data_IF_425479692061
#
_entry.id   IF_425479692061
#
_cell.length_a   1.000
_cell.length_b   1.000
_cell.length_c   1.000
_cell.angle_alpha   90.00
_cell.angle_beta   90.00
_cell.angle_gamma   90.00
#
_symmetry.space_group_name_H-M   'P 1'
#
loop_
_entity.id
_entity.type
_entity.pdbx_description
1 polymer ?
#
# COMPACT_ATOMS: atom_id res chain seq x y z
N UNK A 1 -18.70 -5.06 12.26
CA UNK A 1 -18.87 -4.69 13.25
C UNK A 1 -19.54 -3.34 13.15
N UNK A 2 -18.47 -2.49 13.01
CA UNK A 2 -18.99 -1.12 12.50
C UNK A 2 -20.07 -0.49 11.75
N UNK A 3 -19.87 -1.25 10.67
CA UNK A 3 -21.50 -1.60 9.37
C UNK A 3 -22.47 -1.64 9.83
N UNK A 4 -22.46 -3.13 10.76
CA UNK A 4 -23.14 -3.66 11.20
C UNK A 4 -24.36 -2.43 12.59
N UNK A 5 -23.44 -1.78 13.29
CA UNK A 5 -23.66 -1.06 14.25
C UNK A 5 -24.45 0.02 13.53
N UNK A 6 -23.77 0.54 12.86
CA UNK A 6 -24.27 1.65 11.92
C UNK A 6 -25.70 1.05 10.71
N UNK A 7 -26.32 0.01 11.31
CA UNK A 7 -27.33 -0.61 10.43
C UNK A 7 -27.16 -0.78 9.00
N UNK A 8 -26.37 -1.61 8.01
CA UNK A 8 -25.89 -1.78 7.29
C UNK A 8 -25.70 -3.32 7.34
N UNK A 9 -26.72 -4.39 6.64
CA UNK A 9 -26.54 -5.50 6.19
C UNK A 9 -25.05 -6.10 5.89
N UNK A 10 -24.18 -6.65 6.01
CA UNK A 10 -22.49 -6.95 5.86
C UNK A 10 -22.54 -8.78 5.16
N UNK A 11 -22.31 -8.42 4.09
CA UNK A 11 -21.58 -10.12 3.46
C UNK A 11 -19.95 -10.19 2.87
N UNK A 12 -19.22 -10.82 3.47
CA UNK A 12 -18.15 -11.39 3.70
C UNK A 12 -18.22 -12.17 2.39
N UNK A 13 -17.07 -12.28 1.49
CA UNK A 13 -16.29 -13.36 0.79
C UNK A 13 -15.08 -13.86 0.66
N UNK A 14 -15.07 -14.88 1.17
CA UNK A 14 -13.78 -15.34 1.43
C UNK A 14 -13.36 -16.78 1.91
N UNK A 15 -12.34 -17.83 1.23
CA UNK A 15 -12.40 -19.03 1.22
C UNK A 15 -11.11 -19.60 2.45
N UNK A 16 -10.27 -18.28 2.56
CA UNK A 16 -9.70 -18.73 4.02
C UNK A 16 -10.42 -19.16 5.20
N UNK A 17 -10.18 -20.25 5.97
CA UNK A 17 -10.19 -20.88 7.20
C UNK A 17 -10.04 -20.67 8.22
N UNK A 18 -8.80 -20.16 7.98
CA UNK A 18 -8.02 -19.10 8.90
C UNK A 18 -7.96 -18.26 9.43
N UNK A 19 -9.42 -17.21 8.98
CA UNK A 19 -9.11 -16.09 8.91
C UNK A 19 -10.18 -15.66 9.97
N UNK A 20 -10.37 -14.78 10.91
CA UNK A 20 -11.74 -14.07 11.64
C UNK A 20 -12.56 -14.13 10.83
N UNK A 21 -11.91 -13.47 9.46
CA UNK A 21 -13.11 -12.73 8.63
C UNK A 21 -14.49 -13.38 7.99
N UNK A 22 -14.07 -15.30 8.52
CA UNK A 22 -14.81 -16.29 8.11
C UNK A 22 -15.26 -17.12 9.04
N UNK A 23 -15.61 -15.88 10.27
CA UNK A 23 -16.54 -17.16 11.57
C UNK A 23 -17.75 -16.51 11.40
N UNK A 24 -18.42 -17.81 11.44
CA UNK A 24 -19.67 -17.38 11.51
C UNK A 24 -20.40 -16.44 11.89
N UNK A 25 -20.36 -15.53 12.97
CA UNK A 25 -20.83 -14.69 13.81
C UNK A 25 -19.85 -12.94 13.02
N UNK A 26 -18.93 -12.99 12.24
CA UNK A 26 -18.61 -11.58 11.79
C UNK A 26 -19.00 -11.08 10.88
N UNK A 27 -19.77 -11.16 9.84
CA UNK A 27 -19.95 -11.27 8.91
C UNK A 27 -22.43 -11.59 9.08
N UNK A 28 -22.86 -10.61 8.82
CA UNK A 28 -24.78 -10.90 8.17
C UNK A 28 -24.95 -12.58 7.58
N UNK A 29 -24.12 -12.15 6.69
CA UNK A 29 -23.78 -13.08 5.18
C UNK A 29 -22.48 -13.43 5.01
N UNK A 30 -22.76 -15.27 5.28
CA UNK A 30 -20.85 -15.54 5.00
C UNK A 30 -20.62 -16.20 2.82
N UNK A 31 -20.24 -16.13 2.48
CA UNK A 31 -20.01 -16.90 1.33
C UNK A 31 -18.45 -17.33 1.18
N UNK A 32 -18.65 -18.46 1.21
CA UNK A 32 -17.11 -19.25 1.40
C UNK A 32 -16.42 -19.82 0.14
N UNK A 33 -16.32 -18.59 -0.78
CA UNK A 33 -15.89 -18.73 -2.03
C UNK A 33 -14.85 -18.09 -1.98
N UNK A 34 -13.94 -18.42 -3.39
CA UNK A 34 -12.43 -17.84 -4.07
C UNK A 34 -12.83 -16.68 -4.29
N UNK A 35 -12.26 -15.54 -3.87
CA UNK A 35 -12.15 -14.11 -4.18
C UNK A 35 -11.66 -13.95 -5.90
N UNK A 36 -12.33 -14.44 -6.87
CA UNK A 36 -12.09 -14.45 -8.61
C UNK A 36 -13.28 -13.45 -8.56
N UNK A 37 -13.13 -12.88 -9.81
CA UNK A 37 -14.12 -11.93 -10.64
C UNK A 37 -15.35 -12.65 -11.04
N UNK A 38 -15.30 -13.97 -10.94
CA UNK A 38 -16.50 -14.54 -11.32
C UNK A 38 -17.58 -14.52 -10.11
N UNK A 39 -16.91 -15.68 -9.03
CA UNK A 39 -17.51 -15.64 -7.97
C UNK A 39 -18.11 -15.00 -7.71
N UNK A 40 -17.07 -13.24 -7.40
CA UNK A 40 -17.88 -11.63 -6.95
C UNK A 40 -19.26 -11.56 -7.47
N UNK A 41 -18.47 -11.62 -9.10
CA UNK A 41 -19.82 -10.71 -9.72
C UNK A 41 -21.11 -11.93 -9.71
N UNK A 42 -20.88 -13.00 -9.37
CA UNK A 42 -22.34 -13.86 -9.22
C UNK A 42 -22.77 -13.38 -7.53
N UNK A 43 -22.17 -13.44 -6.87
CA UNK A 43 -22.54 -13.18 -5.32
C UNK A 43 -23.01 -11.64 -5.44
N UNK A 44 -22.41 -10.77 -6.39
CA UNK A 44 -23.08 -9.09 -6.43
C UNK A 44 -24.21 -8.83 -7.06
N UNK A 45 -24.43 -10.22 -8.21
CA UNK A 45 -25.78 -10.11 -9.17
C UNK A 45 -26.99 -10.53 -8.15
N UNK A 46 -26.71 -11.50 -7.09
CA UNK A 46 -27.41 -12.17 -6.26
C UNK A 46 -27.71 -11.49 -5.75
N UNK A 47 -26.93 -10.57 -4.77
CA UNK A 47 -27.30 -9.88 -3.26
C UNK A 47 -27.56 -8.43 -3.50
N UNK A 48 -27.04 -8.27 -4.26
CA UNK A 48 -27.27 -6.65 -5.27
C UNK A 48 -26.82 -5.86 -4.42
N UNK A 49 -25.58 -5.53 -3.91
CA UNK A 49 -25.51 -4.74 -2.47
C UNK A 49 -25.09 -3.54 -2.85
N UNK A 50 -25.11 -2.29 -2.11
CA UNK A 50 -25.00 -1.03 -1.98
C UNK A 50 -23.70 -0.87 -3.08
N UNK A 51 -22.49 -1.94 -2.43
CA UNK A 51 -21.43 -1.76 -3.30
C UNK A 51 -20.51 -2.78 -2.74
N UNK A 52 -19.28 -3.37 -3.11
CA UNK A 52 -17.78 -3.75 -2.71
C UNK A 52 -17.10 -3.24 -2.06
N UNK A 53 -16.19 -3.84 -1.09
CA UNK A 53 -15.14 -3.05 -0.84
C UNK A 53 -14.25 -4.13 -0.94
N UNK A 54 -12.93 -3.75 -1.49
CA UNK A 54 -11.79 -4.25 -1.64
C UNK A 54 -10.77 -3.80 -1.17
N UNK A 55 -10.75 -3.21 -0.17
CA UNK A 55 -9.24 -2.32 0.45
C UNK A 55 -8.79 -3.39 1.95
N UNK A 56 -9.70 -4.49 2.24
CA UNK A 56 -9.56 -5.39 3.60
C UNK A 56 -9.07 -6.52 3.54
N UNK A 57 -8.66 -7.18 1.84
CA UNK A 57 -8.52 -8.43 1.60
C UNK A 57 -6.95 -8.55 0.85
N UNK A 58 -5.98 -7.50 1.05
CA UNK A 58 -4.79 -7.38 0.99
C UNK A 58 -5.00 -7.45 -0.80
N UNK A 59 -3.45 -7.68 -1.60
CA UNK A 59 -3.95 -7.50 -3.02
C UNK A 59 -4.89 -8.04 -3.63
N UNK A 60 -5.59 -9.36 -3.19
CA UNK A 60 -6.39 -10.08 -4.07
C UNK A 60 -7.74 -9.46 -4.79
N UNK A 61 -8.41 -9.06 -3.58
CA UNK A 61 -9.61 -8.29 -4.07
C UNK A 61 -8.83 -6.63 -4.77
N UNK A 62 -8.04 -5.97 -4.71
CA UNK A 62 -7.75 -4.94 -5.27
C UNK A 62 -7.21 -4.97 -7.12
N UNK A 63 -6.86 -6.37 -7.42
CA UNK A 63 -6.97 -6.83 -8.60
C UNK A 63 -7.86 -7.08 -9.42
N UNK A 64 -8.97 -7.35 -8.94
CA UNK A 64 -10.14 -7.55 -9.50
C UNK A 64 -11.24 -6.38 -9.76
N UNK A 65 -10.88 -5.24 -8.93
CA UNK A 65 -11.23 -3.91 -8.50
C UNK A 65 -12.15 -3.41 -10.01
N UNK A 66 -11.06 -3.30 -10.96
CA UNK A 66 -11.45 -2.46 -12.03
C UNK A 66 -12.59 -3.37 -12.83
N UNK A 67 -12.45 -4.75 -12.84
CA UNK A 67 -12.92 -5.12 -13.55
C UNK A 67 -14.91 -5.35 -13.10
N UNK A 68 -14.40 -5.57 -11.53
CA UNK A 68 -15.80 -5.29 -11.06
C UNK A 68 -16.77 -4.04 -11.31
N UNK A 69 -15.85 -2.47 -11.12
CA UNK A 69 -16.36 -1.52 -11.40
C UNK A 69 -16.67 -1.24 -13.29
N UNK A 70 -16.19 -1.91 -13.92
CA UNK A 70 -16.55 -1.94 -15.22
C UNK A 70 -17.84 -3.04 -15.79
N UNK A 71 -17.89 -4.15 -14.88
CA UNK A 71 -19.40 -4.92 -14.62
C UNK A 71 -20.24 -4.41 -14.17
N UNK A 72 -20.47 -2.87 -13.46
CA UNK A 72 -21.29 -1.95 -13.34
C UNK A 72 -21.63 -2.68 -11.94
N UNK A 73 -20.61 -2.87 -10.93
CA UNK A 73 -20.62 -3.64 -9.22
C UNK A 73 -20.06 -1.83 -8.75
N UNK A 74 -20.62 -1.61 -8.07
CA UNK A 74 -19.97 0.04 -7.31
C UNK A 74 -19.02 -0.39 -6.45
N UNK A 75 -17.93 0.26 -6.65
CA UNK A 75 -16.43 0.09 -5.38
C UNK A 75 -16.71 1.36 -4.40
N UNK A 76 -17.09 1.07 -2.68
CA UNK A 76 -16.77 1.43 -1.97
C UNK A 76 -15.30 1.70 -1.50
N UNK A 77 -15.31 3.01 -1.08
CA UNK A 77 -13.78 2.96 -0.75
C UNK A 77 -13.34 4.14 -1.46
N UNK A 78 -11.69 4.07 -1.56
CA UNK A 78 -10.78 4.14 -2.64
C UNK A 78 -10.97 4.01 -4.33
N UNK A 79 -11.54 4.72 -5.06
CA UNK A 79 -11.58 4.45 -6.60
C UNK A 79 -10.56 3.31 -6.77
N UNK A 80 -11.01 2.58 -7.84
CA UNK A 80 -10.18 1.41 -8.49
C UNK A 80 -8.92 2.46 -9.48
N UNK A 81 -9.47 3.64 -9.50
CA UNK A 81 -8.09 4.40 -10.85
C UNK A 81 -7.30 5.11 -9.52
N UNK A 82 -7.71 5.46 -8.61
CA UNK A 82 -6.51 6.39 -7.02
C UNK A 82 -5.81 4.51 -6.69
N UNK A 83 -6.33 3.68 -6.91
CA UNK A 83 -5.73 2.15 -6.34
C UNK A 83 -4.60 1.92 -7.42
N UNK A 84 -4.87 2.14 -9.09
CA UNK A 84 -3.92 1.81 -9.97
C UNK A 84 -3.27 3.28 -9.92
N UNK A 85 -3.37 4.63 -10.08
CA UNK A 85 -2.57 5.49 -9.54
C UNK A 85 -1.11 5.14 -8.46
N UNK A 86 -1.44 4.35 -7.74
CA UNK A 86 -0.57 4.18 -6.41
C UNK A 86 0.12 3.14 -7.13
N UNK A 87 -0.49 2.05 -7.64
CA UNK A 87 0.30 1.14 -8.22
C UNK A 87 1.51 0.96 -8.99
N UNK A 88 0.39 1.58 -10.15
CA UNK A 88 1.16 2.12 -11.39
C UNK A 88 2.50 2.85 -11.22
N UNK A 89 3.92 2.69 -12.04
CA UNK A 89 5.09 3.23 -11.06
C UNK A 89 5.24 4.71 -11.81
N UNK A 90 4.64 4.85 -13.61
CA UNK A 90 4.92 6.07 -14.28
C UNK A 90 3.58 6.86 -13.52
N UNK A 91 2.60 6.74 -13.11
CA UNK A 91 1.02 7.49 -12.39
C UNK A 91 1.97 7.79 -11.12
N UNK A 92 2.78 6.97 -10.30
CA UNK A 92 3.08 6.97 -9.27
C UNK A 92 3.82 8.57 -9.02
N UNK A 93 4.91 8.01 -9.86
CA UNK A 93 6.17 9.17 -9.97
C UNK A 93 5.56 10.62 -10.55
N UNK A 94 4.92 10.34 -11.65
CA UNK A 94 3.87 11.77 -11.82
C UNK A 94 3.48 12.55 -10.41
N UNK A 95 2.27 11.25 -10.11
CA UNK A 95 2.14 11.65 -8.24
C UNK A 95 3.22 12.65 -7.21
N UNK A 96 4.04 11.69 -7.29
CA UNK A 96 5.21 12.35 -6.56
C UNK A 96 5.69 13.62 -6.97
N UNK A 97 6.01 13.79 -8.06
CA UNK A 97 6.59 14.94 -8.85
C UNK A 97 5.64 16.17 -8.59
N UNK A 98 4.14 15.97 -8.85
CA UNK A 98 3.29 16.92 -8.70
C UNK A 98 3.39 17.33 -7.20
N UNK A 99 3.63 16.40 -6.42
CA UNK A 99 3.45 17.41 -4.91
C UNK A 99 4.69 17.91 -4.36
N UNK A 100 5.65 17.71 -4.98
CA UNK A 100 7.20 18.05 -4.40
C UNK A 100 7.82 17.24 -3.63
N UNK A 101 6.97 15.56 -4.00
CA UNK A 101 8.01 14.92 -2.83
C UNK A 101 8.91 14.40 -3.67
N UNK A 102 9.93 13.77 -2.72
CA UNK A 102 11.14 12.83 -3.35
C UNK A 102 11.24 11.14 -3.33
N UNK A 103 11.42 10.31 -4.50
CA UNK A 103 11.53 8.78 -4.32
C UNK A 103 12.93 8.61 -4.74
N UNK A 104 13.60 7.27 -4.17
CA UNK A 104 14.34 7.13 -5.09
C UNK A 104 14.92 7.39 -5.80
N UNK A 105 15.93 7.62 -6.88
CA UNK A 105 16.22 7.73 -8.11
C UNK A 105 16.08 6.07 -8.82
N UNK A 106 15.07 5.65 -9.88
CA UNK A 106 15.02 5.04 -9.94
C UNK A 106 14.56 4.85 -11.87
N UNK A 107 14.66 3.46 -12.10
CA UNK A 107 14.55 3.25 -13.86
C UNK A 107 13.94 2.34 -13.99
N UNK A 108 13.40 1.65 -15.28
CA UNK A 108 13.28 0.05 -15.71
C UNK A 108 14.27 0.34 -17.02
N UNK A 109 14.86 -1.25 -17.37
CA UNK A 109 15.49 -1.37 -18.62
C UNK A 109 15.00 -3.02 -19.03
N UNK A 110 15.04 -3.06 -20.23
CA UNK A 110 14.62 -4.15 -20.96
C UNK A 110 15.57 -4.83 -21.52
N UNK A 111 17.27 -4.37 -21.26
CA UNK A 111 18.17 -5.62 -21.91
C UNK A 111 19.53 -4.86 -20.57
N UNK A 112 20.77 -5.64 -20.92
CA UNK A 112 21.52 -5.59 -20.14
C UNK A 112 22.35 -4.19 -20.70
N UNK A 113 22.66 -3.47 -21.57
CA UNK A 113 23.29 -2.38 -21.93
C UNK A 113 22.39 -1.30 -20.84
N UNK A 114 21.09 -1.64 -21.66
CA UNK A 114 20.37 -0.26 -20.97
C UNK A 114 20.48 0.01 -19.64
N UNK A 115 20.13 -1.34 -18.99
CA UNK A 115 20.72 -1.49 -17.60
C UNK A 115 21.44 -0.60 -16.85
N UNK A 116 22.96 -0.90 -18.02
CA UNK A 116 24.25 -0.65 -17.10
C UNK A 116 24.43 1.16 -17.55
N UNK A 117 23.67 1.85 -18.93
CA UNK A 117 23.66 3.27 -18.58
C UNK A 117 22.71 3.78 -17.80
N UNK A 118 21.92 3.05 -17.59
CA UNK A 118 20.43 3.66 -16.18
C UNK A 118 21.23 3.81 -14.57
N UNK A 119 22.27 2.61 -14.64
CA UNK A 119 22.46 2.30 -13.36
C UNK A 119 23.47 3.43 -13.23
N UNK A 120 24.56 3.90 -13.92
CA UNK A 120 25.94 4.89 -13.99
C UNK A 120 24.93 5.98 -13.89
N UNK A 121 24.16 6.58 -14.37
CA UNK A 121 22.98 7.88 -14.10
C UNK A 121 22.05 7.59 -12.20
N UNK A 122 22.02 6.49 -12.12
CA UNK A 122 20.80 6.10 -10.52
C UNK A 122 22.44 6.30 -9.26
N UNK A 123 23.24 5.54 -9.81
CA UNK A 123 24.04 5.45 -8.81
C UNK A 123 24.25 4.08 -7.87
N UNK A 124 25.73 3.14 -7.56
CA UNK A 124 25.15 2.12 -7.03
C UNK A 124 24.98 1.96 -5.44
N UNK A 125 24.79 1.51 -4.42
CA UNK A 125 23.96 -0.16 -4.63
C UNK A 125 23.07 0.12 -5.14
N UNK A 126 22.30 -1.18 -6.34
CA UNK A 126 20.69 -0.27 -6.68
C UNK A 126 20.25 -1.53 -6.16
N UNK A 127 18.96 -1.65 -5.45
CA UNK A 127 17.82 -3.01 -5.53
C UNK A 127 17.08 -3.02 -7.07
N UNK A 128 17.94 -4.65 -7.57
CA UNK A 128 17.39 -5.19 -9.04
C UNK A 128 16.25 -5.92 -8.89
N UNK A 129 15.03 -5.79 -9.53
CA UNK A 129 13.70 -7.05 -9.38
C UNK A 129 12.82 -6.84 -11.05
N UNK A 130 12.52 -8.10 -11.12
CA UNK A 130 11.38 -8.22 -12.43
C UNK A 130 10.37 -7.75 -11.90
N UNK A 131 9.62 -6.99 -13.14
CA UNK A 131 8.97 -5.93 -12.96
C UNK A 131 7.16 -6.55 -12.62
N UNK A 132 7.31 -8.13 -12.91
CA UNK A 132 6.27 -8.67 -12.84
C UNK A 132 6.07 -9.63 -11.65
N UNK A 133 6.87 -9.68 -10.65
CA UNK A 133 7.23 -10.70 -9.43
C UNK A 133 6.91 -10.25 -8.34
N UNK A 134 5.91 -11.01 -7.66
CA UNK A 134 5.19 -9.96 -5.99
C UNK A 134 6.38 -11.35 -5.15
N UNK A 135 6.36 -10.53 -4.24
CA UNK A 135 6.97 -10.80 -2.99
C UNK A 135 8.22 -11.32 -2.99
N UNK A 136 8.95 -9.98 -3.28
CA UNK A 136 10.62 -10.19 -3.05
C UNK A 136 11.29 -11.41 -3.32
N UNK A 137 10.74 -11.65 -4.29
CA UNK A 137 11.38 -13.33 -5.43
C UNK A 137 12.36 -12.51 -6.82
N UNK A 138 13.53 -12.65 -6.45
CA UNK A 138 14.36 -12.38 -7.57
C UNK A 138 14.65 -10.62 -7.17
N UNK A 139 14.66 -10.49 -6.03
CA UNK A 139 15.32 -9.17 -5.62
C UNK A 139 16.23 -9.18 -5.19
N UNK A 140 17.34 -8.58 -5.80
CA UNK A 140 18.70 -8.64 -5.74
C UNK A 140 19.24 -7.10 -5.27
N UNK A 141 20.32 -6.79 -4.25
CA UNK A 141 21.11 -5.91 -4.13
C UNK A 141 22.30 -6.04 -4.95
N UNK A 142 22.79 -5.23 -5.78
CA UNK A 142 24.09 -5.07 -6.71
C UNK A 142 24.89 -3.90 -6.29
N UNK A 143 26.07 -3.92 -6.32
CA UNK A 143 27.09 -3.05 -6.16
C UNK A 143 27.97 -2.56 -7.14
N UNK A 144 27.91 -3.04 -8.30
CA UNK A 144 28.56 -2.51 -9.08
C UNK A 144 28.05 -3.57 -10.56
N UNK A 145 28.88 -3.20 -11.70
CA UNK A 145 28.43 -3.88 -13.01
C UNK A 145 28.20 -5.47 -13.53
N UNK A 146 29.36 -5.86 -12.61
CA UNK A 146 30.02 -6.90 -12.59
C UNK A 146 28.11 -8.19 -12.20
N UNK A 147 28.11 -7.74 -11.08
CA UNK A 147 26.89 -8.16 -10.49
C UNK A 147 25.44 -8.21 -11.10
N UNK A 148 25.22 -6.95 -11.65
CA UNK A 148 24.31 -6.40 -12.18
C UNK A 148 23.93 -7.51 -13.46
N UNK A 149 25.58 -7.47 -14.14
CA UNK A 149 25.42 -8.11 -15.65
C UNK A 149 25.02 -9.78 -14.60
N UNK A 150 25.27 -10.26 -13.80
CA UNK A 150 25.42 -11.96 -13.65
C UNK A 150 23.53 -11.37 -13.30
N UNK A 151 23.06 -10.66 -12.94
CA UNK A 151 21.55 -10.96 -12.34
C UNK A 151 20.69 -10.45 -13.33
N UNK A 152 21.46 -10.06 -14.68
CA UNK A 152 20.25 -9.42 -15.90
C UNK A 152 20.58 -10.88 -16.65
N UNK A 153 21.10 -11.71 -16.62
CA UNK A 153 21.35 -12.90 -17.26
C UNK A 153 20.95 -14.03 -17.20
N UNK A 154 20.58 -14.26 -15.33
CA UNK A 154 19.80 -14.77 -15.00
C UNK A 154 18.48 -14.51 -14.74
N UNK A 155 17.97 -13.34 -14.59
CA UNK A 155 16.77 -12.53 -14.44
C UNK A 155 16.00 -12.29 -15.93
N UNK A 156 16.81 -12.27 -17.48
CA UNK A 156 16.05 -12.63 -18.73
C UNK A 156 15.86 -13.79 -18.81
N UNK A 157 16.08 -14.62 -18.78
CA UNK A 157 16.07 -16.15 -18.95
C UNK A 157 14.68 -16.94 -17.71
N UNK A 158 14.21 -15.82 -17.27
CA UNK A 158 13.10 -16.32 -16.28
C UNK A 158 12.12 -15.70 -16.68
N UNK A 159 11.90 -14.05 -17.53
CA UNK A 159 10.25 -13.46 -17.18
C UNK A 159 11.63 -12.77 -19.38
N UNK A 160 10.70 -13.80 -19.91
CA UNK A 160 10.65 -13.52 -21.71
C UNK A 160 9.60 -12.35 -21.75
N UNK A 161 10.52 -10.62 -22.27
CA UNK A 161 10.30 -9.69 -22.21
C UNK A 161 9.91 -8.49 -21.11
N UNK A 162 9.83 -9.05 -20.13
CA UNK A 162 9.21 -8.15 -18.47
C UNK A 162 10.61 -6.97 -18.23
N UNK A 163 10.55 -5.87 -18.37
CA UNK A 163 11.68 -5.23 -17.49
C UNK A 163 11.91 -5.44 -16.51
N UNK A 164 13.45 -5.23 -16.18
CA UNK A 164 13.75 -4.83 -14.71
C UNK A 164 13.96 -3.79 -14.16
N UNK A 165 13.25 -4.02 -12.98
CA UNK A 165 13.28 -2.47 -12.42
C UNK A 165 14.44 -2.12 -11.62
N UNK A 166 15.52 -0.90 -11.51
CA UNK A 166 16.40 -0.80 -10.76
C UNK A 166 15.95 0.40 -10.00
N UNK A 167 15.95 0.27 -8.34
CA UNK A 167 15.80 1.25 -7.58
C UNK A 167 17.39 1.32 -6.81
N UNK A 168 17.45 2.88 -6.92
CA UNK A 168 19.12 3.35 -5.67
C UNK A 168 18.27 2.80 -4.35
N UNK A 169 19.82 1.68 -4.08
CA UNK A 169 19.43 1.28 -2.51
C UNK A 169 19.98 2.19 -1.63
N UNK A 170 18.86 2.65 -0.77
CA UNK A 170 19.31 3.32 0.08
C UNK A 170 19.98 3.22 1.14
N UNK A 171 21.17 2.50 1.38
CA UNK A 171 22.33 1.96 2.64
C UNK A 171 21.98 2.84 3.90
N UNK A 172 21.42 2.31 5.16
CA UNK A 172 21.41 2.84 6.33
C UNK A 172 20.26 4.04 6.36
N UNK A 173 19.07 4.02 5.29
CA UNK A 173 18.24 4.63 5.83
C UNK A 173 17.47 4.22 6.96
N UNK A 174 17.17 4.88 7.58
CA UNK A 174 15.43 4.86 8.57
C UNK A 174 14.36 4.71 7.85
N UNK A 175 13.90 3.09 7.84
CA UNK A 175 12.61 3.05 7.26
C UNK A 175 11.20 3.04 8.07
N UNK A 176 10.13 3.87 7.34
CA UNK A 176 9.01 4.17 7.93
C UNK A 176 7.85 3.47 7.75
N UNK A 177 6.85 2.89 8.53
CA UNK A 177 5.44 2.73 7.88
C UNK A 177 4.46 3.70 8.78
N UNK A 178 3.58 4.22 7.86
CA UNK A 178 2.33 5.56 8.44
C UNK A 178 1.10 4.36 7.82
N UNK A 179 0.42 4.56 8.93
CA UNK A 179 -0.91 3.80 8.83
C UNK A 179 -1.86 5.14 9.14
N UNK A 180 -2.42 5.38 7.78
CA UNK A 180 -3.21 6.49 7.86
C UNK A 180 -5.25 6.06 7.67
N UNK A 181 -6.30 6.86 7.86
CA UNK A 181 -7.51 6.81 7.49
C UNK A 181 -7.86 7.94 6.71
N UNK A 182 -8.28 8.06 5.93
CA UNK A 182 -9.08 9.41 4.96
C UNK A 182 -10.39 9.47 4.85
N UNK A 183 -11.08 10.41 4.77
CA UNK A 183 -12.40 10.41 4.01
C UNK A 183 -12.91 10.81 2.96
N UNK A 184 -11.61 10.93 2.19
CA UNK A 184 -11.32 12.13 0.61
C UNK A 184 -10.83 13.32 0.98
N UNK A 185 -11.26 14.28 2.03
CA UNK A 185 -11.00 15.14 2.22
C UNK A 185 -9.71 15.45 3.53
N UNK A 186 -9.66 15.13 4.12
CA UNK A 186 -9.10 14.93 5.37
C UNK A 186 -8.00 13.41 5.80
N UNK A 187 -7.04 13.77 6.18
CA UNK A 187 -6.43 12.38 6.66
C UNK A 187 -6.18 12.24 8.29
N UNK A 188 -6.02 11.49 8.87
CA UNK A 188 -6.00 10.97 10.47
C UNK A 188 -4.61 9.95 10.36
N UNK A 189 -3.82 10.43 10.90
CA UNK A 189 -2.59 9.38 10.97
C UNK A 189 -2.70 8.80 12.38
N UNK A 190 -2.57 7.49 11.75
CA UNK A 190 -3.06 6.43 12.58
C UNK A 190 -1.53 6.15 13.86
N UNK A 191 -0.41 6.29 13.06
CA UNK A 191 0.84 6.55 14.06
C UNK A 191 2.03 6.27 12.67
N UNK A 192 2.75 6.98 13.56
CA UNK A 192 4.38 6.58 12.70
C UNK A 192 5.28 5.69 13.21
N UNK A 193 5.62 4.76 12.35
CA UNK A 193 6.41 3.45 13.16
C UNK A 193 7.73 3.03 12.46
N UNK A 194 8.61 3.35 13.48
CA UNK A 194 10.20 3.42 12.90
C UNK A 194 10.96 1.78 13.08
N UNK A 195 11.32 1.79 11.97
CA UNK A 195 11.98 0.29 12.22
C UNK A 195 13.20 -0.19 13.02
N UNK A 196 13.58 -1.18 13.62
CA UNK A 196 14.24 -1.62 14.49
C UNK A 196 14.99 -1.93 13.28
N UNK A 197 14.88 -2.68 11.97
CA UNK A 197 16.23 -3.30 11.63
C UNK A 197 16.37 -2.12 10.52
N UNK A 198 17.94 -2.84 9.98
CA UNK A 198 18.37 -1.96 9.05
C UNK A 198 17.61 -2.09 7.26
N UNK A 199 17.45 -0.71 6.56
CA UNK A 199 16.81 -0.31 5.58
C UNK A 199 17.22 -1.99 4.58
N UNK A 200 16.25 -2.69 3.90
CA UNK A 200 16.41 -3.92 3.40
C UNK A 200 15.66 -5.20 3.90
N UNK A 201 15.42 -4.96 4.80
CA UNK A 201 15.03 -5.66 5.59
C UNK A 201 13.14 -5.94 5.11
N UNK A 202 12.56 -6.95 5.07
CA UNK A 202 11.29 -6.95 4.05
C UNK A 202 10.35 -6.56 5.70
N UNK A 203 9.52 -4.96 5.23
CA UNK A 203 8.43 -5.33 6.38
C UNK A 203 7.67 -5.65 7.55
N UNK A 204 7.41 -6.79 6.82
CA UNK A 204 6.96 -8.57 7.70
C UNK A 204 8.30 -9.00 8.55
N UNK A 205 8.98 -8.52 8.26
CA UNK A 205 10.21 -9.33 8.87
C UNK A 205 10.68 -8.53 10.42
N UNK A 206 10.28 -7.30 10.09
CA UNK A 206 11.23 -5.88 10.55
C UNK A 206 10.21 -5.82 12.46
N UNK A 207 10.70 -5.78 13.20
CA UNK A 207 10.29 -4.91 14.49
C UNK A 207 10.21 -3.60 14.28
N UNK A 208 8.73 -2.77 14.55
CA UNK A 208 8.61 -1.67 14.54
C UNK A 208 8.46 -1.07 15.82
N UNK A 209 8.95 0.20 16.36
CA UNK A 209 8.66 1.16 17.41
C UNK A 209 7.60 2.62 17.02
N UNK A 210 6.37 2.41 17.90
CA UNK A 210 5.44 3.21 18.12
C UNK A 210 5.46 3.95 19.45
N UNK A 211 5.48 5.35 19.86
CA UNK A 211 6.33 6.28 18.54
C UNK A 211 7.87 6.03 18.19
N UNK A 212 8.23 6.50 16.91
CA UNK A 212 10.05 6.71 16.56
C UNK A 212 10.74 6.92 17.48
N UNK A 213 11.12 6.12 17.94
CA UNK A 213 12.95 6.40 18.95
C UNK A 213 13.87 7.24 18.51
N UNK A 214 14.09 7.62 17.45
CA UNK A 214 15.14 8.03 17.02
C UNK A 214 14.87 9.85 15.73
N UNK A 215 13.51 9.58 15.58
CA UNK A 215 13.24 10.51 14.44
C UNK A 215 12.87 11.81 14.83
N UNK A 216 13.55 12.81 14.87
CA UNK A 216 12.58 14.46 15.20
C UNK A 216 11.89 14.78 15.07
N UNK A 217 11.22 15.17 15.86
CA UNK A 217 9.68 15.71 15.84
C UNK A 217 8.92 16.65 14.43
N UNK A 218 9.90 17.45 13.87
CA UNK A 218 10.11 18.10 12.74
C UNK A 218 9.92 17.38 11.58
N UNK A 219 10.42 16.58 11.72
CA UNK A 219 11.02 15.33 10.19
C UNK A 219 9.20 14.26 10.61
N UNK A 220 9.01 14.05 11.88
CA UNK A 220 7.54 13.18 11.66
C UNK A 220 6.64 14.48 11.31
N UNK A 221 6.28 15.40 11.74
CA UNK A 221 5.34 16.95 11.06
C UNK A 221 5.34 16.26 9.66
N UNK A 222 7.00 16.76 9.10
CA UNK A 222 6.85 16.47 7.40
C UNK A 222 6.15 14.95 6.83
N UNK A 223 6.94 14.36 7.54
CA UNK A 223 5.72 13.22 6.99
C UNK A 223 4.36 12.70 7.29
N UNK A 224 3.58 13.80 8.80
CA UNK A 224 2.52 13.95 8.74
C UNK A 224 1.51 15.14 7.26
N UNK A 225 2.53 15.96 7.14
CA UNK A 225 1.92 16.81 5.86
C UNK A 225 2.32 15.87 4.41
N UNK A 226 2.88 15.14 4.49
CA UNK A 226 3.41 14.73 3.01
C UNK A 226 2.08 13.22 2.79
N UNK A 227 1.88 12.40 3.69
CA UNK A 227 0.95 11.70 3.67
C UNK A 227 -0.67 12.33 3.37
N UNK A 228 -0.58 13.37 4.03
CA UNK A 228 -1.89 14.00 4.31
C UNK A 228 -2.44 14.30 2.66
N UNK A 229 -1.23 14.89 2.26
CA UNK A 229 -1.48 15.26 0.83
C UNK A 229 -1.46 14.26 -0.23
N UNK A 230 -0.83 13.07 0.30
CA UNK A 230 -1.00 11.39 -0.71
C UNK A 230 -2.53 11.38 -0.60
N UNK A 231 -2.54 11.38 0.27
CA UNK A 231 -4.13 10.64 0.40
C UNK A 231 -4.96 11.97 0.01
N UNK A 232 -5.00 13.25 0.03
CA UNK A 232 -5.72 14.04 -0.77
C UNK A 232 -6.08 13.91 -2.27
N UNK A 233 -4.54 13.96 -2.85
CA UNK A 233 -3.90 14.08 -4.11
C UNK A 233 -4.87 12.36 -4.79
N UNK A 234 -4.70 11.50 -3.84
CA UNK A 234 -5.24 10.02 -4.53
C UNK A 234 -6.71 10.05 -4.30
N UNK A 235 -7.03 10.77 -3.53
CA UNK A 235 -8.91 10.94 -3.20
C UNK A 235 -9.11 9.69 -2.31
N UNK A 236 -8.27 9.29 -1.82
CA UNK A 236 -7.98 8.10 -0.71
C UNK A 236 -9.48 8.25 0.26
N UNK A 237 -10.28 7.06 0.38
CA UNK A 237 -11.64 6.85 1.28
C UNK A 237 -11.07 4.95 1.90
N UNK A 238 -10.78 5.43 3.37
CA UNK A 238 -10.39 4.47 4.19
C UNK A 238 -8.82 4.40 4.63
N UNK A 239 -8.79 3.22 5.09
CA UNK A 239 -7.14 3.12 5.19
C UNK A 239 -6.22 2.97 3.93
N UNK A 240 -5.33 3.90 4.40
CA UNK A 240 -3.90 4.11 3.41
C UNK A 240 -2.53 3.77 4.41
N UNK A 241 -1.78 3.08 3.61
CA UNK A 241 -0.21 2.58 4.62
C UNK A 241 0.82 3.29 3.37
N UNK A 242 1.54 4.28 4.23
CA UNK A 242 2.74 4.82 2.82
C UNK A 242 4.29 4.23 3.56
N UNK A 243 4.80 3.87 3.24
CA UNK A 243 6.14 3.59 3.19
C UNK A 243 7.29 4.25 3.05
N UNK A 244 8.08 4.90 3.93
CA UNK A 244 9.11 5.88 3.69
C UNK A 244 10.37 5.59 4.59
N UNK A 245 11.29 5.97 3.16
CA UNK A 245 12.78 5.90 4.05
C UNK A 245 13.22 7.15 4.81
N UNK A 246 14.30 7.66 5.32
CA UNK A 246 14.90 8.79 6.14
C UNK A 246 16.66 8.75 6.00
N UNK A 247 17.00 9.24 4.94
CA UNK A 247 18.18 9.51 5.21
C UNK A 247 18.87 10.62 4.55
N UNK A 248 19.99 11.26 5.50
CA UNK A 248 20.83 12.36 4.85
C UNK A 248 20.15 13.91 4.94
N UNK A 249 18.69 14.12 6.10
CA UNK A 249 18.16 15.12 5.75
C UNK A 249 16.97 15.12 4.65
N UNK A 250 16.51 13.56 4.26
CA UNK A 250 15.59 13.65 3.25
C UNK A 250 15.14 12.63 2.97
N UNK A 251 12.92 13.10 3.11
CA UNK A 251 12.41 11.94 3.25
C UNK A 251 11.79 11.50 2.05
N UNK A 252 12.03 9.78 1.66
CA UNK A 252 11.97 9.24 0.29
C UNK A 252 11.07 8.87 0.56
N UNK A 253 9.87 9.06 0.00
CA UNK A 253 8.53 8.00 -0.53
C UNK A 253 9.16 6.69 -1.36
N UNK A 254 8.21 5.67 -0.80
CA UNK A 254 8.96 4.29 -1.10
C UNK A 254 7.51 3.86 -1.90
N UNK A 255 6.64 3.60 -1.08
CA UNK A 255 5.67 3.04 -1.68
C UNK A 255 4.24 3.80 -0.85
N UNK A 256 2.77 3.78 -1.62
CA UNK A 256 1.55 4.15 -1.05
C UNK A 256 0.64 3.19 -1.65
N UNK A 257 0.29 2.30 0.02
CA UNK A 257 -0.78 1.44 -0.37
C UNK A 257 -2.07 1.70 0.08
N UNK A 258 -2.96 1.97 -0.37
CA UNK A 258 -4.55 2.74 -0.57
C UNK A 258 -5.21 1.74 0.06
N UNK A 259 -5.27 0.95 0.85
CA UNK A 259 -5.85 -0.07 1.81
C UNK A 259 -5.14 -0.55 2.95
N UNK A 260 -5.95 -1.39 3.89
CA UNK A 260 -5.69 -2.17 5.07
C UNK A 260 -4.01 -2.36 4.81
N UNK A 261 -3.00 -1.94 6.06
CA UNK A 261 -1.83 -2.81 6.14
C UNK A 261 -1.97 -3.53 6.95
N UNK A 262 -0.72 -4.80 7.62
CA UNK A 262 -0.69 -5.53 9.06
C UNK A 262 -0.36 -5.00 9.94
N UNK A 263 -0.28 -3.18 9.72
CA UNK A 263 0.23 -2.46 11.21
C UNK A 263 -0.69 -2.35 11.68
N UNK A 264 -2.27 -2.36 10.83
CA UNK A 264 -3.38 -1.37 11.86
C UNK A 264 -3.51 -2.07 12.43
N UNK A 265 -4.10 -3.30 12.97
CA UNK A 265 -4.06 -3.52 14.36
C UNK A 265 -3.64 -2.61 15.45
N UNK A 266 -1.78 -3.09 15.20
CA UNK A 266 -1.18 -2.87 16.48
C UNK A 266 -1.28 -1.15 16.55
N UNK A 267 -1.03 -0.38 15.20
CA UNK A 267 -1.42 1.13 15.48
C UNK A 267 -2.63 1.53 16.10
N UNK A 268 -3.81 0.49 15.87
CA UNK A 268 -5.01 0.83 16.82
C UNK A 268 -4.87 0.97 17.90
N UNK A 269 -4.25 -0.33 18.38
CA UNK A 269 -3.87 -0.65 19.86
C UNK A 269 -3.32 0.23 20.87
N UNK A 270 -2.11 0.99 20.00
CA UNK A 270 -1.29 2.27 20.79
C UNK A 270 -2.22 3.35 20.90
N UNK A 271 -2.60 3.48 19.76
CA UNK A 271 -3.28 4.60 19.95
C UNK A 271 -4.55 4.72 20.27
N UNK A 272 -5.49 3.76 20.80
CA UNK A 272 -6.52 3.20 21.32
C UNK A 272 -7.99 3.20 20.94
N UNK A 273 -7.40 3.58 19.58
CA UNK A 273 -8.76 3.81 18.45
C UNK A 273 -8.72 2.79 17.16
N UNK A 274 -9.65 2.21 16.95
CA UNK A 274 -10.03 1.26 15.20
C UNK A 274 -9.86 2.40 14.42
N UNK A 275 -8.51 2.25 13.87
CA UNK A 275 -8.70 2.78 12.66
C UNK A 275 -9.52 1.66 11.57
N UNK A 276 -9.37 0.31 11.66
CA UNK A 276 -10.52 -0.44 10.98
C UNK A 276 -12.00 0.04 10.65
N UNK A 277 -12.59 0.47 12.17
CA UNK A 277 -14.00 0.80 12.14
C UNK A 277 -14.03 2.07 11.40
N UNK A 278 -13.07 3.40 11.64
CA UNK A 278 -13.09 4.52 10.78
C UNK A 278 -13.03 4.64 9.71
N UNK A 279 -11.79 3.43 9.42
CA UNK A 279 -12.18 3.56 7.80
C UNK A 279 -13.40 2.67 7.26
N UNK A 280 -14.26 1.99 8.07
CA UNK A 280 -15.54 1.29 7.49
C UNK A 280 -16.68 2.54 7.59
N UNK A 281 -16.47 3.57 8.21
CA UNK A 281 -17.56 4.30 8.39
C UNK A 281 -17.26 5.55 7.27
N UNK A 282 -15.89 5.72 7.12
CA UNK A 282 -15.67 6.56 6.33
C UNK A 282 -16.02 5.98 4.71
N UNK A 283 -16.03 5.00 4.20
CA UNK A 283 -16.36 4.29 3.48
C UNK A 283 -17.92 4.11 3.38
N UNK A 284 -18.67 4.51 4.07
CA UNK A 284 -19.90 4.12 4.50
C UNK A 284 -20.38 5.81 3.94
N UNK A 285 -19.98 6.84 4.03
CA UNK A 285 -19.92 8.21 3.91
C UNK A 285 -19.89 8.96 5.19
N UNK A 286 -19.56 8.64 6.45
CA UNK A 286 -19.33 9.47 7.44
C UNK A 286 -17.85 9.89 7.54
N UNK A 287 -17.78 11.11 7.15
CA UNK A 287 -16.67 11.93 7.70
C UNK A 287 -15.92 11.82 9.35
N UNK A 288 -14.36 12.06 9.15
CA UNK A 288 -13.59 12.14 9.83
C UNK A 288 -14.06 12.70 10.96
N UNK A 289 -14.88 14.20 11.10
CA UNK A 289 -15.05 15.12 11.59
C UNK A 289 -16.20 14.25 12.04
N UNK A 290 -16.99 14.07 11.54
CA UNK A 290 -18.53 13.40 12.43
C UNK A 290 -17.86 12.70 13.38
N UNK A 291 -16.91 11.76 13.40
CA UNK A 291 -16.31 10.80 14.22
C UNK A 291 -15.58 11.51 15.07
N UNK A 292 -15.39 12.34 15.16
CA UNK A 292 -14.95 12.87 16.45
C UNK A 292 -13.19 13.31 16.24
N UNK A 293 -12.67 13.11 15.12
CA UNK A 293 -11.90 13.71 14.42
C UNK A 293 -11.78 15.44 14.82
N UNK A 294 -11.05 15.74 15.58
CA UNK A 294 -10.18 16.90 15.63
C UNK A 294 -8.70 17.12 15.19
N UNK A 295 -8.69 18.01 14.20
CA UNK A 295 -7.24 18.38 13.65
C UNK A 295 -6.67 19.30 14.93
N UNK A 296 -5.58 18.28 15.96
CA UNK A 296 -4.92 19.55 17.11
C UNK A 296 -3.45 19.55 15.53
#
# INVERSE_FOLDING_TARGET
FAMRDDGYETIMVNCNPETVSTDYDTSDRLYFEPVTLEDVLEIAHKEKPKGVIVQFGGQTPLKIAQELEAAGVPIIGTSPDAIDRAEDRERFQQMINKLGLVQPPNATARSFDEALAKAESIGYPLVVRPSYVLGGRAMEIVYGPDELETYMTSAVKVSNDSPVLLDHFLNAAIEIDIDAVSDGQEAEIGGIMQHIEQAGVHSGDSACSLPPYSLPEKVQDQMRQAVAQMARELGVVGLMNVQLAYQDETIYVIEVNPRASRTVPFSSKCIVTSLAQRSARCMAGVSLADQGFTKE
#
